data_IF_013144653375
#
_entry.id   IF_013144653375
#
_cell.length_a   1.000
_cell.length_b   1.000
_cell.length_c   1.000
_cell.angle_alpha   90.00
_cell.angle_beta   90.00
_cell.angle_gamma   90.00
#
_symmetry.space_group_name_H-M   'P 1'
#
loop_
_entity.id
_entity.type
_entity.pdbx_description
1 polymer ?
#
# COMPACT_ATOMS: atom_id res chain seq x y z
N UNK A 1 -14.10 -5.26 10.82
CA UNK A 1 -13.18 -4.24 11.29
C UNK A 1 -13.00 -3.89 12.84
N UNK A 2 -12.27 -3.82 13.71
CA UNK A 2 -12.48 -3.53 15.13
C UNK A 2 -10.91 -3.11 15.77
N UNK A 3 -9.83 -2.66 14.71
CA UNK A 3 -8.86 -2.03 15.20
C UNK A 3 -7.89 -1.17 14.50
N UNK A 4 -8.53 -0.18 14.33
CA UNK A 4 -8.34 0.65 13.23
C UNK A 4 -6.40 1.05 13.78
N UNK A 5 -5.13 0.67 13.06
CA UNK A 5 -3.96 1.09 13.62
C UNK A 5 -4.23 2.73 14.05
N UNK A 6 -3.62 2.68 15.42
CA UNK A 6 -3.51 3.70 16.21
C UNK A 6 -3.07 5.36 15.38
N UNK A 7 -3.76 6.38 14.89
CA UNK A 7 -3.05 7.05 14.30
C UNK A 7 -2.09 8.20 14.72
N UNK A 8 -1.58 7.82 15.92
CA UNK A 8 -0.29 8.32 16.89
C UNK A 8 0.80 7.48 16.15
N UNK A 9 0.31 5.95 15.42
CA UNK A 9 1.79 5.52 14.21
C UNK A 9 1.82 6.31 12.89
N UNK A 10 0.88 6.28 12.17
CA UNK A 10 1.17 6.81 11.22
C UNK A 10 1.73 8.11 11.07
N UNK A 11 1.05 9.31 12.30
CA UNK A 11 1.87 10.33 12.21
C UNK A 11 3.32 10.00 12.35
N UNK A 12 3.55 9.42 13.32
CA UNK A 12 4.63 9.31 14.04
C UNK A 12 5.53 8.58 13.01
N UNK A 13 5.78 7.66 11.83
CA UNK A 13 6.55 7.45 10.65
C UNK A 13 6.59 8.68 9.66
N UNK A 14 5.10 9.12 9.11
CA UNK A 14 5.73 10.08 8.31
C UNK A 14 6.75 11.50 8.67
N UNK A 15 6.89 11.26 10.22
CA UNK A 15 7.14 12.55 10.75
C UNK A 15 8.64 12.19 10.86
N UNK A 16 8.77 10.76 11.03
CA UNK A 16 10.33 10.36 10.88
C UNK A 16 10.53 10.02 9.69
N UNK A 17 10.20 9.67 8.84
CA UNK A 17 10.56 9.90 7.84
C UNK A 17 10.88 11.70 6.50
N UNK A 18 10.23 11.93 7.15
CA UNK A 18 10.44 13.63 6.54
C UNK A 18 11.65 14.17 7.59
N UNK A 19 12.17 13.96 8.93
CA UNK A 19 13.05 13.88 9.46
C UNK A 19 14.26 13.29 8.93
N UNK A 20 14.03 12.19 8.76
CA UNK A 20 14.91 11.59 8.40
C UNK A 20 15.86 12.21 6.98
N UNK A 21 14.90 12.32 6.12
CA UNK A 21 15.05 12.91 4.61
C UNK A 21 15.69 14.32 4.74
N UNK A 22 15.45 15.19 5.50
CA UNK A 22 15.81 16.31 5.96
C UNK A 22 17.22 16.23 6.63
N UNK A 23 17.97 15.18 7.36
CA UNK A 23 18.97 15.27 7.82
C UNK A 23 20.06 14.42 7.08
N UNK A 24 19.35 13.69 6.10
CA UNK A 24 20.36 13.05 5.49
C UNK A 24 21.25 13.44 4.52
N UNK A 25 21.02 14.67 3.96
CA UNK A 25 21.68 15.43 3.26
C UNK A 25 23.25 16.33 4.25
N UNK A 26 22.86 16.45 5.34
CA UNK A 26 23.96 17.03 6.51
C UNK A 26 24.89 16.16 6.76
N UNK A 27 24.31 14.75 6.69
CA UNK A 27 25.10 13.27 7.37
C UNK A 27 25.88 13.22 6.29
N UNK A 28 25.49 13.14 4.72
CA UNK A 28 26.17 12.87 3.34
C UNK A 28 27.20 13.99 2.92
N UNK A 29 26.99 15.13 2.91
CA UNK A 29 27.77 16.61 2.66
C UNK A 29 28.94 15.97 3.27
N UNK A 30 29.50 15.82 4.30
CA UNK A 30 31.19 15.70 4.15
C UNK A 30 31.85 14.43 4.01
N UNK A 31 30.69 13.68 3.21
CA UNK A 31 31.26 12.13 2.30
C UNK A 31 31.52 12.32 1.11
N UNK A 32 30.42 12.61 0.56
CA UNK A 32 29.99 13.05 -0.83
C UNK A 32 30.28 14.09 -1.87
N UNK A 33 29.99 15.33 -0.88
CA UNK A 33 30.33 16.77 -1.66
C UNK A 33 29.48 17.04 -2.24
N UNK A 34 29.89 17.38 -4.01
CA UNK A 34 28.69 17.59 -4.77
C UNK A 34 28.12 16.75 -5.31
N UNK A 35 27.67 15.25 -4.74
CA UNK A 35 27.54 14.12 -5.23
C UNK A 35 26.01 13.96 -4.74
N UNK A 36 26.10 14.77 -2.72
CA UNK A 36 25.13 14.59 -2.08
C UNK A 36 23.95 14.72 -2.47
N UNK A 37 23.04 15.67 -3.32
CA UNK A 37 21.90 16.11 -3.72
C UNK A 37 21.61 14.84 -4.60
N UNK A 38 22.54 14.16 -5.12
CA UNK A 38 22.10 12.99 -6.15
C UNK A 38 21.63 11.64 -5.30
N UNK A 39 22.07 11.43 -4.26
CA UNK A 39 22.31 10.17 -3.20
C UNK A 39 21.13 10.83 -2.16
N UNK A 40 20.80 11.62 -2.16
CA UNK A 40 20.03 12.40 -1.02
C UNK A 40 18.61 12.28 -1.89
N UNK A 41 18.46 12.43 -2.95
CA UNK A 41 17.38 11.98 -4.13
C UNK A 41 16.97 10.71 -4.47
N UNK A 42 18.29 10.10 -4.12
CA UNK A 42 17.60 8.36 -4.74
C UNK A 42 16.86 7.78 -3.07
N UNK A 43 18.09 8.29 -2.54
CA UNK A 43 17.69 7.55 -0.57
C UNK A 43 16.39 8.25 -0.53
N UNK A 44 15.71 9.36 -0.59
CA UNK A 44 14.84 10.30 -0.79
C UNK A 44 13.36 9.51 -1.22
N UNK A 45 13.62 9.46 -2.55
CA UNK A 45 12.48 8.73 -3.59
C UNK A 45 12.49 7.04 -3.02
N UNK A 46 13.38 6.56 -2.50
CA UNK A 46 13.19 4.97 -1.97
C UNK A 46 12.10 4.53 -0.59
N UNK A 47 12.40 5.89 0.20
CA UNK A 47 12.14 5.65 1.59
C UNK A 47 10.37 6.56 1.32
N UNK A 48 10.44 7.14 0.62
CA UNK A 48 9.23 8.22 -0.25
C UNK A 48 7.94 6.98 -0.64
N UNK A 49 8.83 6.57 -2.13
CA UNK A 49 7.78 5.35 -2.49
C UNK A 49 7.33 4.04 -1.49
N UNK A 50 8.45 3.80 -0.28
CA UNK A 50 8.14 3.06 0.79
C UNK A 50 6.79 2.98 1.45
N UNK A 51 7.06 4.39 2.17
CA UNK A 51 5.93 5.18 3.01
C UNK A 51 4.70 5.30 2.04
N UNK A 52 4.66 5.34 1.03
CA UNK A 52 3.22 5.24 0.27
C UNK A 52 2.39 4.08 -0.40
N UNK A 53 3.40 2.87 -0.37
CA UNK A 53 2.98 1.79 -0.09
C UNK A 53 2.52 0.97 0.50
N UNK A 54 2.96 1.61 1.90
CA UNK A 54 3.01 1.30 3.42
C UNK A 54 1.36 2.05 3.82
N UNK A 55 0.90 2.96 3.15
CA UNK A 55 -0.31 3.47 3.21
C UNK A 55 -1.54 2.88 2.76
N UNK A 56 -0.61 2.41 1.40
CA UNK A 56 -1.70 1.69 0.76
C UNK A 56 -1.88 0.13 1.52
N UNK A 57 -1.27 -0.64 1.88
CA UNK A 57 -1.08 -1.79 2.60
C UNK A 57 -1.65 -1.94 3.83
N UNK A 58 -1.66 -0.46 4.53
CA UNK A 58 -2.87 -0.29 5.81
C UNK A 58 -4.52 -0.87 5.94
N UNK A 59 -5.17 -0.34 4.89
CA UNK A 59 -6.51 -0.59 4.28
C UNK A 59 -6.63 -1.44 3.55
N UNK A 60 -6.19 -2.80 3.70
CA UNK A 60 -6.58 -3.83 2.29
C UNK A 60 -7.35 -4.24 2.32
N UNK A 61 -8.97 -3.72 2.88
CA UNK A 61 -10.13 -4.00 2.49
C UNK A 61 -10.98 -2.41 2.31
N UNK A 62 -10.49 -1.76 1.73
CA UNK A 62 -10.81 -0.75 0.76
C UNK A 62 -11.67 -1.00 -0.68
N UNK A 63 -11.36 -0.39 -1.41
CA UNK A 63 -11.40 0.03 -2.51
C UNK A 63 -10.91 0.78 -3.46
N UNK A 64 -9.38 0.55 -3.17
CA UNK A 64 -8.46 0.92 -4.41
C UNK A 64 -8.02 -0.13 -5.44
N UNK A 65 -7.28 0.50 -6.07
CA UNK A 65 -6.76 -0.60 -6.93
C UNK A 65 -5.86 -1.74 -6.50
N UNK A 66 -4.99 -2.04 -5.17
CA UNK A 66 -4.39 -3.23 -4.77
C UNK A 66 -5.19 -3.29 -3.55
N UNK A 67 -6.26 -3.13 -3.27
CA UNK A 67 -6.80 -3.69 -2.09
C UNK A 67 -7.34 -5.03 -2.77
N UNK A 68 -7.89 -5.85 -1.16
CA UNK A 68 -8.31 -7.28 -1.98
C UNK A 68 -9.83 -6.76 -2.84
N UNK A 69 -10.30 -8.00 -3.27
CA UNK A 69 -11.21 -8.34 -4.28
C UNK A 69 -12.29 -9.05 -3.63
N UNK A 70 -12.96 -8.31 -2.70
CA UNK A 70 -13.68 -8.61 -1.68
C UNK A 70 -15.30 -8.93 -2.34
N UNK A 71 -15.22 -8.59 -3.48
CA UNK A 71 -16.63 -8.70 -4.10
C UNK A 71 -16.23 -9.78 -4.92
N UNK A 72 -15.40 -9.88 -5.30
CA UNK A 72 -15.06 -11.56 -6.22
C UNK A 72 -14.86 -12.84 -5.22
N UNK A 73 -14.39 -12.58 -3.86
CA UNK A 73 -14.37 -13.57 -2.79
C UNK A 73 -15.54 -14.20 -2.68
N UNK A 74 -16.71 -13.27 -2.27
CA UNK A 74 -18.06 -13.38 -1.92
C UNK A 74 -18.96 -13.92 -3.20
N UNK A 75 -18.49 -13.72 -4.31
CA UNK A 75 -19.37 -14.40 -5.39
C UNK A 75 -18.54 -15.66 -5.54
N UNK A 76 -17.16 -16.23 -5.15
CA UNK A 76 -16.84 -16.99 -5.24
C UNK A 76 -17.64 -17.61 -4.51
N UNK A 77 -17.41 -17.81 -3.12
CA UNK A 77 -18.33 -17.93 -1.89
C UNK A 77 -19.94 -18.38 -2.30
N UNK A 78 -20.52 -17.67 -3.01
CA UNK A 78 -22.09 -17.44 -3.40
C UNK A 78 -22.23 -18.61 -4.47
N UNK A 79 -21.53 -18.88 -5.40
CA UNK A 79 -21.40 -19.92 -6.45
C UNK A 79 -21.11 -21.54 -5.46
N UNK A 80 -20.04 -21.57 -4.93
CA UNK A 80 -19.86 -22.72 -3.84
C UNK A 80 -20.76 -23.21 -3.25
N UNK A 81 -22.04 -21.68 -2.41
CA UNK A 81 -23.15 -22.50 -1.64
C UNK A 81 -24.40 -22.67 -2.73
N UNK A 82 -24.34 -22.40 -3.60
CA UNK A 82 -25.14 -22.27 -5.07
C UNK A 82 -25.20 -23.73 -5.58
N UNK A 83 -23.84 -24.09 -5.67
CA UNK A 83 -23.51 -25.63 -6.11
C UNK A 83 -23.89 -26.41 -5.07
N UNK A 84 -23.50 -26.30 -4.19
CA UNK A 84 -23.54 -27.04 -2.95
C UNK A 84 -25.46 -27.70 -2.86
N UNK A 85 -26.50 -26.61 -3.34
CA UNK A 85 -27.66 -26.60 -3.14
C UNK A 85 -28.04 -26.87 -4.33
N UNK A 86 -27.23 -27.15 -5.34
CA UNK A 86 -28.19 -27.55 -6.56
C UNK A 86 -28.62 -26.73 -7.42
N UNK A 87 -28.47 -25.28 -7.01
CA UNK A 87 -29.47 -24.34 -7.87
C UNK A 87 -28.14 -23.57 -9.05
N UNK A 88 -28.64 -22.88 -9.77
CA UNK A 88 -28.06 -22.30 -10.83
C UNK A 88 -27.10 -21.31 -10.35
N UNK A 89 -25.87 -21.27 -10.17
CA UNK A 89 -25.02 -20.30 -9.59
C UNK A 89 -24.96 -19.23 -10.35
N UNK A 90 -24.78 -17.60 -9.75
CA UNK A 90 -24.82 -16.62 -10.52
C UNK A 90 -23.15 -16.36 -10.78
N UNK A 91 -23.40 -15.36 -12.50
CA UNK A 91 -22.08 -15.39 -13.23
C UNK A 91 -20.73 -14.89 -11.88
N UNK A 92 -19.45 -15.24 -12.42
CA UNK A 92 -18.67 -14.80 -11.93
C UNK A 92 -18.37 -12.99 -12.55
N UNK A 93 -17.35 -12.31 -12.07
CA UNK A 93 -17.42 -11.12 -11.56
C UNK A 93 -15.89 -11.19 -12.34
N UNK A 94 -16.02 -10.84 -13.75
CA UNK A 94 -14.54 -10.14 -14.52
C UNK A 94 -13.80 -9.84 -13.21
N UNK A 95 -12.71 -9.46 -13.49
CA UNK A 95 -11.30 -9.07 -13.27
C UNK A 95 -11.45 -7.75 -13.91
N UNK A 96 -12.01 -6.29 -13.34
CA UNK A 96 -11.90 -5.01 -14.36
C UNK A 96 -10.48 -4.89 -13.95
N UNK A 97 -9.60 -4.34 -12.95
CA UNK A 97 -9.21 -3.59 -12.01
C UNK A 97 -7.53 -3.88 -11.86
N UNK A 98 -7.01 -5.05 -12.49
CA UNK A 98 -5.54 -5.12 -12.14
C UNK A 98 -4.71 -4.12 -12.88
N UNK A 99 -4.46 -2.93 -12.43
CA UNK A 99 -3.30 -2.04 -12.99
C UNK A 99 -1.78 -2.84 -12.92
N UNK A 100 -1.60 -3.48 -13.51
CA UNK A 100 -0.08 -3.08 -13.33
C UNK A 100 0.53 -2.22 -14.47
N UNK A 101 0.50 -1.02 -14.01
CA UNK A 101 1.97 0.08 -14.73
C UNK A 101 2.10 0.81 -13.23
#
# INVERSE_FOLDING_TARGET
>A
AGTPLPFAYTLLVHRTAYIVCLLLPIGLISTTGWATPLFTALIAYTFFGLDALSEELEDPFGTEANDLALDGLCRVCEISVFEALGETPPKMIPAEKFYFS
#
